data_IF_461260739062
#
_entry.id   IF_461260739062
#
_cell.length_a   1.000
_cell.length_b   1.000
_cell.length_c   1.000
_cell.angle_alpha   90.00
_cell.angle_beta   90.00
_cell.angle_gamma   90.00
#
_symmetry.space_group_name_H-M   'P 1'
#
loop_
_entity.id
_entity.type
_entity.pdbx_description
1 polymer ?
#
# COMPACT_ATOMS: atom_id res chain seq x y z
N UNK A 1 -11.54 -24.21 17.53
CA UNK A 1 -10.74 -24.74 16.17
C UNK A 1 -9.83 -23.64 15.72
N UNK A 2 -8.47 -24.16 14.92
CA UNK A 2 -7.42 -23.60 15.14
C UNK A 2 -7.70 -22.50 13.62
N UNK A 3 -8.79 -22.34 13.40
CA UNK A 3 -8.72 -21.15 12.31
C UNK A 3 -8.18 -21.70 10.74
N UNK A 4 -7.90 -22.63 10.77
CA UNK A 4 -7.28 -23.34 9.47
C UNK A 4 -8.10 -24.07 8.72
N UNK A 5 -9.67 -23.76 8.58
CA UNK A 5 -10.79 -24.64 7.92
C UNK A 5 -11.13 -24.38 6.76
N UNK A 6 -10.93 -24.96 5.37
CA UNK A 6 -11.37 -24.64 4.58
C UNK A 6 -12.73 -24.63 4.05
N UNK A 7 -13.38 -23.84 2.56
CA UNK A 7 -14.46 -23.58 2.67
C UNK A 7 -15.67 -25.02 2.71
N UNK A 8 -14.72 -26.12 1.78
CA UNK A 8 -15.44 -27.16 1.92
C UNK A 8 -15.39 -28.06 3.19
N UNK A 9 -14.56 -28.02 4.16
CA UNK A 9 -14.43 -28.15 5.87
C UNK A 9 -15.73 -27.54 6.44
N UNK A 10 -16.34 -26.44 6.09
CA UNK A 10 -17.08 -25.47 6.58
C UNK A 10 -18.38 -26.28 6.20
N UNK A 11 -18.14 -26.10 4.78
CA UNK A 11 -19.71 -27.06 4.06
C UNK A 11 -20.05 -28.31 4.83
N UNK A 12 -18.76 -29.23 4.81
CA UNK A 12 -18.83 -30.45 5.87
C UNK A 12 -19.49 -30.43 7.01
N UNK A 13 -19.49 -29.51 7.75
CA UNK A 13 -19.95 -29.07 8.91
C UNK A 13 -21.49 -28.74 9.14
N UNK A 14 -22.00 -28.48 7.85
CA UNK A 14 -23.37 -28.05 7.78
C UNK A 14 -23.58 -26.57 7.89
N UNK A 15 -22.50 -25.75 7.59
CA UNK A 15 -22.11 -24.03 7.40
C UNK A 15 -22.94 -24.11 5.90
N UNK A 16 -23.40 -22.82 5.80
CA UNK A 16 -23.99 -21.87 4.66
C UNK A 16 -22.26 -21.51 3.87
N UNK A 17 -21.65 -21.94 2.76
CA UNK A 17 -20.66 -21.05 2.02
C UNK A 17 -20.75 -20.66 1.09
N UNK A 18 -21.84 -20.28 0.54
CA UNK A 18 -21.87 -19.80 -1.00
C UNK A 18 -21.06 -18.63 -1.17
N UNK A 19 -21.07 -17.66 -0.13
CA UNK A 19 -20.19 -16.19 -0.21
C UNK A 19 -19.31 -16.69 0.19
N UNK A 20 -18.56 -17.82 0.84
CA UNK A 20 -16.96 -18.02 1.23
C UNK A 20 -16.55 -18.07 -0.57
N UNK A 21 -15.24 -17.02 -0.42
CA UNK A 21 -14.48 -16.94 -1.71
C UNK A 21 -12.47 -17.40 -1.23
N UNK A 22 -12.05 -17.29 -2.33
CA UNK A 22 -10.94 -17.89 -1.82
C UNK A 22 -10.40 -16.57 -1.47
N UNK A 23 -10.67 -15.16 -1.88
CA UNK A 23 -10.21 -14.00 -1.28
C UNK A 23 -10.52 -13.70 0.52
N UNK A 24 -11.91 -14.19 0.36
CA UNK A 24 -12.67 -13.58 1.75
C UNK A 24 -12.25 -14.86 2.65
N UNK A 25 -11.35 -16.13 2.53
CA UNK A 25 -11.32 -17.55 3.27
C UNK A 25 -10.68 -16.89 4.38
N UNK A 26 -9.40 -16.01 4.20
CA UNK A 26 -8.61 -15.50 5.46
C UNK A 26 -8.72 -15.10 6.34
N UNK A 27 -9.75 -14.03 6.34
CA UNK A 27 -10.51 -13.20 7.17
C UNK A 27 -11.51 -14.38 7.54
N UNK A 28 -12.90 -15.02 7.25
CA UNK A 28 -13.59 -15.80 7.50
C UNK A 28 -12.47 -16.78 8.80
N UNK A 29 -11.59 -17.70 8.19
CA UNK A 29 -10.21 -18.72 8.97
C UNK A 29 -9.90 -18.04 10.24
N UNK A 30 -9.44 -16.34 10.36
CA UNK A 30 -9.37 -15.33 11.38
C UNK A 30 -10.14 -15.08 11.92
N UNK A 31 -11.63 -15.43 11.99
CA UNK A 31 -12.57 -14.90 12.77
C UNK A 31 -13.18 -15.90 13.18
N UNK A 32 -13.25 -16.97 12.53
CA UNK A 32 -13.45 -18.32 13.61
C UNK A 32 -12.78 -18.48 14.60
N UNK A 33 -11.22 -18.76 14.23
CA UNK A 33 -10.55 -18.55 15.55
C UNK A 33 -10.49 -17.76 16.58
N UNK A 34 -11.21 -16.71 16.34
CA UNK A 34 -11.21 -15.56 17.26
C UNK A 34 -12.14 -15.78 17.87
N UNK A 35 -13.53 -16.24 16.87
CA UNK A 35 -15.02 -16.10 18.03
C UNK A 35 -14.88 -17.62 18.47
N UNK A 36 -14.03 -18.65 18.66
CA UNK A 36 -13.90 -20.13 18.81
C UNK A 36 -15.09 -20.80 19.31
N UNK A 37 -15.92 -20.41 18.00
CA UNK A 37 -17.82 -21.30 18.28
C UNK A 37 -17.67 -22.42 18.28
N UNK A 38 -19.17 -22.53 19.64
CA UNK A 38 -18.79 -24.02 20.04
C UNK A 38 -20.74 -25.15 19.76
N UNK A 39 -21.13 -24.08 18.55
CA UNK A 39 -21.81 -24.34 18.20
C UNK A 39 -22.26 -24.28 16.30
N UNK A 40 -22.87 -25.03 15.78
CA UNK A 40 -22.85 -24.63 14.20
C UNK A 40 -23.97 -23.29 14.38
N UNK A 41 -24.55 -22.59 15.42
CA UNK A 41 -25.29 -21.50 15.10
C UNK A 41 -23.97 -20.70 15.31
N UNK A 42 -23.29 -20.87 16.13
CA UNK A 42 -22.38 -19.92 16.46
C UNK A 42 -21.09 -19.77 15.53
N UNK A 43 -20.82 -20.82 14.62
CA UNK A 43 -19.65 -20.81 13.59
C UNK A 43 -20.41 -20.31 12.00
N UNK A 44 -21.78 -20.46 11.99
CA UNK A 44 -22.66 -19.83 11.15
C UNK A 44 -22.50 -18.67 11.49
N UNK A 45 -23.06 -18.02 12.31
CA UNK A 45 -22.83 -16.27 12.86
C UNK A 45 -21.59 -15.88 12.50
N UNK A 46 -20.47 -16.19 13.00
CA UNK A 46 -18.91 -16.17 12.69
C UNK A 46 -18.54 -15.92 11.55
N UNK A 47 -19.20 -16.71 10.27
CA UNK A 47 -18.49 -16.63 9.15
C UNK A 47 -19.42 -15.71 8.47
N UNK A 48 -20.65 -15.79 8.46
CA UNK A 48 -21.49 -14.07 8.15
C UNK A 48 -20.86 -13.18 8.29
N UNK A 49 -20.59 -12.75 9.33
CA UNK A 49 -20.32 -11.46 10.49
C UNK A 49 -18.55 -11.43 9.81
N UNK A 50 -18.04 -12.51 9.14
CA UNK A 50 -16.90 -12.06 9.22
C UNK A 50 -16.62 -11.76 7.31
N UNK A 51 -17.91 -12.25 6.60
CA UNK A 51 -17.77 -12.28 5.39
C UNK A 51 -18.71 -10.63 5.11
N UNK A 52 -19.32 -10.03 5.87
CA UNK A 52 -19.87 -8.72 5.96
C UNK A 52 -18.93 -7.54 6.12
N UNK A 53 -18.10 -8.23 7.14
CA UNK A 53 -16.73 -7.03 7.48
C UNK A 53 -15.73 -6.98 6.76
N UNK A 54 -15.58 -8.10 5.41
CA UNK A 54 -14.66 -7.99 4.83
C UNK A 54 -14.90 -7.30 3.34
N UNK A 55 -16.09 -7.53 3.15
CA UNK A 55 -17.04 -6.92 1.84
C UNK A 55 -17.49 -5.67 2.24
N UNK A 56 -17.38 -4.73 3.08
CA UNK A 56 -17.66 -3.34 3.69
C UNK A 56 -16.16 -2.63 3.44
N UNK A 57 -15.13 -3.65 4.30
CA UNK A 57 -13.97 -2.93 4.18
C UNK A 57 -13.20 -3.14 2.76
N UNK A 58 -13.78 -4.09 2.01
CA UNK A 58 -13.73 -4.19 0.66
C UNK A 58 -14.07 -3.04 -0.72
N UNK A 59 -15.35 -2.67 -0.36
CA UNK A 59 -15.41 -1.40 -1.03
C UNK A 59 -15.21 -0.40 -0.33
N UNK A 60 -15.02 0.02 1.36
CA UNK A 60 -14.80 1.05 1.63
C UNK A 60 -13.31 1.20 1.01
N UNK A 61 -12.10 0.63 0.97
CA UNK A 61 -10.76 0.55 0.64
C UNK A 61 -10.78 0.89 -0.84
N UNK A 62 -11.58 0.27 -1.84
CA UNK A 62 -11.99 0.65 -3.20
C UNK A 62 -12.81 1.77 -3.55
N UNK A 63 -13.56 2.23 -2.54
CA UNK A 63 -14.09 3.80 -3.47
C UNK A 63 -13.44 4.96 -2.77
N UNK A 64 -12.44 4.81 -1.53
CA UNK A 64 -11.45 5.58 -1.23
C UNK A 64 -10.36 5.58 -1.94
N UNK A 65 -9.82 4.79 -2.95
CA UNK A 65 -8.91 5.00 -3.98
C UNK A 65 -9.88 5.61 -5.15
N UNK A 66 -11.05 5.15 -5.34
CA UNK A 66 -11.62 6.38 -6.27
C UNK A 66 -12.24 7.74 -6.71
N UNK A 67 -11.90 8.30 -5.09
CA UNK A 67 -12.31 9.21 -4.22
C UNK A 67 -11.37 10.62 -5.24
N UNK A 68 -10.39 10.15 -5.04
CA UNK A 68 -8.88 11.57 -5.51
C UNK A 68 -9.24 11.27 -7.04
N UNK A 69 -9.73 10.52 -7.63
CA UNK A 69 -10.31 10.68 -9.41
C UNK A 69 -11.80 11.61 -9.63
N UNK A 70 -12.79 11.18 -8.82
CA UNK A 70 -13.63 11.54 -8.78
C UNK A 70 -13.74 13.26 -8.05
N UNK A 71 -13.21 14.05 -9.79
CA UNK A 71 -13.77 15.63 -9.35
C UNK A 71 -15.09 16.15 -8.77
N UNK A 72 -15.92 15.28 -8.93
CA UNK A 72 -17.48 15.68 -8.67
C UNK A 72 -17.94 15.17 -7.23
N UNK A 73 -17.09 14.51 -6.34
CA UNK A 73 -17.27 14.25 -5.17
C UNK A 73 -16.34 15.70 -4.36
N UNK A 74 -17.38 16.26 -3.30
CA UNK A 74 -17.25 16.93 -2.50
C UNK A 74 -16.80 16.23 -1.38
N UNK A 75 -15.44 16.88 -0.24
CA UNK A 75 -14.70 15.99 0.72
C UNK A 75 -14.56 15.07 1.57
N UNK A 76 -16.47 14.41 1.54
CA UNK A 76 -17.24 13.95 2.83
C UNK A 76 -18.08 13.04 2.25
N UNK A 77 -17.42 11.78 1.23
CA UNK A 77 -18.98 10.84 0.98
C UNK A 77 -18.23 9.51 1.25
N UNK A 78 -16.65 9.25 1.23
CA UNK A 78 -16.04 8.13 1.89
C UNK A 78 -15.21 8.37 2.91
N UNK A 79 -15.34 7.39 3.78
CA UNK A 79 -14.46 7.41 5.25
C UNK A 79 -12.90 7.20 4.67
N UNK A 80 -11.92 7.82 5.24
CA UNK A 80 -10.67 7.05 5.32
C UNK A 80 -10.19 5.61 5.70
N UNK A 81 -9.64 5.06 4.85
CA UNK A 81 -9.73 3.33 5.61
C UNK A 81 -8.85 3.69 7.18
N UNK A 82 -9.53 2.92 8.03
CA UNK A 82 -8.31 2.35 9.24
C UNK A 82 -8.11 1.12 9.46
N UNK A 83 -7.37 1.06 10.62
CA UNK A 83 -6.40 0.06 10.84
C UNK A 83 -7.50 -1.43 10.30
N UNK A 84 -8.51 -1.08 11.31
CA UNK A 84 -9.56 -2.11 11.15
C UNK A 84 -10.17 -2.23 9.95
N UNK A 85 -10.18 -1.61 8.61
CA UNK A 85 -10.23 -2.59 7.64
C UNK A 85 -9.59 -3.20 6.73
N UNK A 86 -8.46 -2.63 7.03
CA UNK A 86 -7.16 -3.69 6.35
C UNK A 86 -7.55 -5.21 7.25
N UNK A 87 -7.41 -5.02 8.74
CA UNK A 87 -7.41 -6.24 9.52
C UNK A 87 -9.05 -7.14 8.93
N UNK A 88 -9.98 -6.31 8.35
CA UNK A 88 -11.32 -7.31 7.88
C UNK A 88 -10.98 -8.13 7.00
N UNK A 89 -9.87 -7.12 5.95
CA UNK A 89 -9.26 -8.01 4.57
C UNK A 89 -8.33 -9.17 5.46
N UNK A 90 -7.68 -8.91 6.50
CA UNK A 90 -7.05 -9.88 7.04
C UNK A 90 -5.53 -9.40 6.12
N UNK A 91 -5.47 -8.29 6.02
CA UNK A 91 -3.56 -7.85 5.73
C UNK A 91 -3.25 -7.90 6.98
N UNK A 92 -1.96 -8.68 6.49
CA UNK A 92 -0.42 -8.42 7.00
C UNK A 92 0.26 -7.70 6.58
N UNK A 93 1.41 -7.40 7.74
CA UNK A 93 3.10 -6.70 7.29
C UNK A 93 2.55 -5.20 7.50
N UNK A 94 1.67 -4.59 8.63
CA UNK A 94 1.60 -3.05 8.26
C UNK A 94 1.04 -2.98 9.54
N UNK A 95 1.60 -1.65 10.40
CA UNK A 95 1.47 -1.15 11.70
C UNK A 95 2.25 -1.39 13.24
N UNK A 96 3.17 -2.42 12.78
CA UNK A 96 4.65 -2.81 13.80
C UNK A 96 5.68 -1.39 13.36
N UNK A 97 6.45 -1.67 14.36
CA UNK A 97 7.71 -1.21 13.92
C UNK A 97 8.30 -1.55 12.71
N UNK A 98 9.06 -0.62 11.78
CA UNK A 98 9.84 -1.02 10.62
C UNK A 98 8.65 -1.24 9.51
N UNK A 99 7.12 -1.31 9.31
CA UNK A 99 6.14 -1.41 8.84
C UNK A 99 5.42 -0.40 8.16
N UNK A 100 4.61 -0.44 7.33
CA UNK A 100 4.03 0.58 6.49
C UNK A 100 2.59 1.02 7.74
N UNK A 101 2.64 1.91 7.88
CA UNK A 101 1.37 2.44 8.77
C UNK A 101 0.48 3.15 7.37
N UNK A 102 -1.15 2.79 8.38
CA UNK A 102 -2.39 3.02 7.88
C UNK A 102 -2.03 4.20 7.19
N UNK A 103 -1.51 5.74 7.65
CA UNK A 103 -1.38 6.37 6.59
C UNK A 103 -0.25 6.50 5.83
N UNK A 104 0.53 5.36 5.35
CA UNK A 104 1.79 5.32 4.23
C UNK A 104 0.59 5.13 3.15
N UNK A 105 -0.14 3.69 3.84
CA UNK A 105 -0.70 3.00 2.71
C UNK A 105 -2.24 4.24 2.12
N UNK A 106 -2.79 4.48 2.54
CA UNK A 106 -3.92 5.44 2.56
C UNK A 106 -2.94 6.66 1.61
N UNK A 107 -2.31 6.70 1.67
CA UNK A 107 -1.25 7.78 0.51
C UNK A 107 -1.04 7.41 -0.69
N UNK A 108 -0.65 6.13 -0.74
CA UNK A 108 -0.91 5.33 -2.12
C UNK A 108 -2.43 5.19 -2.05
N UNK A 109 -3.10 4.88 -2.34
CA UNK A 109 -4.60 4.47 -2.62
C UNK A 109 -5.63 6.16 -2.59
N UNK A 110 -4.82 6.99 -2.00
CA UNK A 110 -4.99 8.61 -2.42
C UNK A 110 -4.58 8.58 -3.34
N UNK A 111 -3.82 8.46 -4.62
CA UNK A 111 -3.19 8.66 -5.50
C UNK A 111 -4.27 8.70 -6.78
N UNK A 112 -4.19 10.07 -8.03
CA UNK A 112 -4.76 9.28 -9.16
C UNK A 112 -4.17 8.29 -10.05
N UNK A 113 -3.01 7.53 -9.38
CA UNK A 113 -2.94 6.57 -10.20
C UNK A 113 -3.29 5.13 -9.64
N UNK A 114 -3.64 4.98 -8.87
CA UNK A 114 -4.43 3.51 -8.42
C UNK A 114 -5.94 4.26 -8.33
N UNK A 115 -6.55 3.70 -8.88
CA UNK A 115 -8.73 3.28 -9.23
C UNK A 115 -8.88 2.39 -8.08
N UNK A 116 -10.24 1.68 -7.67
CA UNK A 116 -10.53 1.12 -7.04
C UNK A 116 -10.65 0.00 -6.96
N UNK A 117 -10.42 -0.61 -8.84
CA UNK A 117 -10.00 -1.66 -9.18
C UNK A 117 -8.85 -2.37 -8.67
N UNK A 118 -7.47 -1.08 -8.52
CA UNK A 118 -6.31 -1.78 -7.61
C UNK A 118 -6.48 -2.44 -6.54
N UNK A 119 -7.50 -2.15 -6.05
CA UNK A 119 -7.57 -2.19 -4.45
C UNK A 119 -8.99 -3.20 -3.68
N UNK A 120 -9.58 -3.36 -4.90
CA UNK A 120 -11.33 -3.65 -4.58
C UNK A 120 -11.23 -5.40 -4.13
N UNK A 121 -9.77 -6.26 -4.10
CA UNK A 121 -9.32 -7.71 -3.57
C UNK A 121 -8.41 -7.16 -2.48
N UNK A 122 -8.49 -8.55 -1.23
CA UNK A 122 -7.22 -8.58 -0.38
C UNK A 122 -5.90 -8.68 -1.01
N UNK A 123 -5.92 -9.42 -2.15
CA UNK A 123 -4.36 -9.52 -2.64
C UNK A 123 -4.49 -8.65 -3.38
N UNK A 124 -4.92 -7.23 -3.98
CA UNK A 124 -4.44 -6.51 -3.93
C UNK A 124 -4.25 -5.30 -3.14
N UNK A 125 -4.77 -5.41 -2.42
CA UNK A 125 -4.65 -4.48 -1.46
C UNK A 125 -2.89 -4.99 -0.51
N UNK A 126 -3.02 -6.21 -0.33
CA UNK A 126 -1.87 -6.75 0.05
C UNK A 126 -0.49 -6.42 -0.93
N UNK A 127 -0.77 -6.59 -1.85
CA UNK A 127 1.05 -6.11 -3.14
C UNK A 127 0.68 -4.40 -2.59
N UNK A 128 -0.20 -3.70 -2.80
CA UNK A 128 0.13 -2.17 -2.44
C UNK A 128 0.59 -2.12 -0.85
N UNK A 129 0.46 -2.91 0.24
CA UNK A 129 1.36 -2.90 2.00
C UNK A 129 3.00 -3.83 1.46
N UNK A 130 2.89 -4.88 0.74
CA UNK A 130 4.29 -5.26 0.39
C UNK A 130 5.38 -4.39 -0.50
N UNK A 131 4.53 -3.37 -1.39
CA UNK A 131 5.14 -2.93 -2.02
C UNK A 131 5.82 -1.58 -1.81
N UNK A 132 4.84 -1.27 -0.40
CA UNK A 132 5.75 -0.06 0.23
C UNK A 132 6.41 -0.62 1.77
N UNK A 133 6.33 -1.69 1.90
CA UNK A 133 7.61 -2.49 2.91
C UNK A 133 9.06 -2.46 1.93
N UNK A 134 8.95 -2.71 0.66
CA UNK A 134 10.26 -2.89 -0.25
C UNK A 134 10.67 -1.15 0.02
N UNK A 135 10.17 -0.56 0.07
CA UNK A 135 10.22 0.51 -0.20
C UNK A 135 11.34 1.39 1.28
N UNK A 136 10.23 0.48 2.45
CA UNK A 136 10.22 1.14 3.95
C UNK A 136 11.75 0.78 4.11
N UNK A 137 12.06 -0.69 3.58
CA UNK A 137 13.15 -1.11 3.94
C UNK A 137 14.39 -1.37 3.42
N UNK A 138 14.20 -0.67 1.95
CA UNK A 138 15.43 0.30 1.11
C UNK A 138 15.54 1.73 2.10
N UNK A 139 14.62 2.67 2.55
CA UNK A 139 15.28 3.19 3.34
C UNK A 139 15.80 3.09 4.89
N UNK A 140 15.44 1.67 5.89
CA UNK A 140 15.43 1.66 7.03
C UNK A 140 16.98 0.95 7.10
N UNK A 141 17.30 -0.36 6.27
CA UNK A 141 17.84 -1.37 6.54
C UNK A 141 19.57 -1.27 5.50
N UNK A 142 19.37 -0.29 4.61
CA UNK A 142 20.18 0.00 2.86
C UNK A 142 20.20 -1.01 2.58
N UNK A 143 18.89 -2.12 2.29
CA UNK A 143 18.68 -3.36 1.30
C UNK A 143 19.33 -3.36 0.46
N UNK A 144 20.04 -4.88 0.56
CA UNK A 144 20.81 -5.43 -0.78
C UNK A 144 20.16 -5.43 -1.71
N UNK A 145 18.23 -4.96 -1.50
CA UNK A 145 17.63 -5.12 -3.37
C UNK A 145 16.50 -3.81 -2.96
N UNK A 146 17.01 -2.90 -3.86
CA UNK A 146 16.02 -1.80 -4.02
C UNK A 146 14.67 -2.02 -4.86
N UNK A 147 14.43 -1.51 -4.41
CA UNK A 147 12.59 -1.39 -4.90
C UNK A 147 12.65 -1.07 -6.43
N UNK A 148 11.66 -1.77 -6.82
CA UNK A 148 12.06 -1.83 -8.52
C UNK A 148 10.52 -0.88 -9.05
N UNK A 149 10.92 -0.90 -10.06
CA UNK A 149 9.76 0.14 -11.30
C UNK A 149 8.41 -0.61 -10.88
N UNK A 150 7.96 -2.18 -10.73
CA UNK A 150 6.50 -2.05 -10.30
C UNK A 150 6.24 -2.31 -9.30
N UNK A 151 7.05 -1.72 -7.99
CA UNK A 151 6.84 -1.68 -6.31
C UNK A 151 6.45 -0.54 -6.24
N UNK A 152 7.16 0.96 -7.14
CA UNK A 152 7.10 1.93 -6.99
C UNK A 152 5.38 2.38 -8.14
N UNK A 153 4.78 1.43 -9.41
CA UNK A 153 3.86 1.64 -9.46
C UNK A 153 3.05 1.06 -8.74
N UNK A 154 3.10 -0.02 -7.95
CA UNK A 154 1.98 -0.80 -7.33
C UNK A 154 1.89 0.24 -6.23
N UNK A 155 2.38 1.29 -5.46
CA UNK A 155 2.06 2.14 -4.81
C UNK A 155 1.22 3.54 -5.55
N UNK A 156 1.43 3.50 -7.06
CA UNK A 156 0.79 4.78 -7.29
C UNK A 156 2.25 5.86 -7.47
N UNK A 157 3.37 5.76 -7.41
CA UNK A 157 3.79 6.51 -7.94
C UNK A 157 4.55 6.13 -9.47
N UNK A 158 4.43 7.47 -10.67
CA UNK A 158 4.84 6.94 -11.59
C UNK A 158 5.72 7.43 -12.26
N UNK A 159 6.49 7.04 -13.79
CA UNK A 159 7.16 7.49 -14.21
C UNK A 159 9.17 7.87 -13.44
N UNK A 160 9.00 5.78 -13.32
CA UNK A 160 9.65 5.40 -13.19
C UNK A 160 10.48 4.20 -13.42
N UNK A 161 11.28 4.40 -14.72
CA UNK A 161 11.81 3.83 -15.47
C UNK A 161 12.93 2.43 -14.91
N UNK A 162 12.73 1.38 -15.50
CA UNK A 162 13.33 0.15 -14.93
C UNK A 162 15.51 0.55 -15.29
N UNK A 163 15.89 -0.13 -14.74
CA UNK A 163 17.30 0.13 -14.53
C UNK A 163 18.26 1.62 -13.87
N UNK A 164 18.47 2.65 -14.68
CA UNK A 164 19.33 3.39 -14.56
C UNK A 164 19.00 4.41 -13.36
N UNK A 165 17.29 4.81 -13.58
CA UNK A 165 16.42 5.62 -12.96
C UNK A 165 16.11 4.86 -11.43
N UNK A 166 15.72 3.64 -11.32
CA UNK A 166 15.60 3.12 -10.33
C UNK A 166 16.95 2.69 -9.62
N UNK A 167 17.74 2.63 -10.03
CA UNK A 167 18.91 2.38 -9.33
C UNK A 167 19.49 3.65 -8.68
N UNK A 168 19.43 4.75 -9.17
CA UNK A 168 19.59 5.80 -8.33
C UNK A 168 18.46 6.24 -7.48
N UNK A 169 16.88 6.18 -7.71
CA UNK A 169 15.99 6.33 -6.93
C UNK A 169 16.37 5.20 -5.77
N UNK A 170 16.96 4.46 -5.98
CA UNK A 170 16.83 3.09 -4.82
C UNK A 170 18.06 4.18 -4.00
N UNK A 171 19.44 3.87 -4.26
CA UNK A 171 20.61 4.80 -3.39
C UNK A 171 20.41 6.39 -2.63
N UNK A 172 19.54 7.12 -3.42
CA UNK A 172 18.82 8.37 -2.84
C UNK A 172 17.91 7.57 -1.68
N UNK A 173 16.94 6.51 -1.70
CA UNK A 173 16.15 6.28 -1.01
C UNK A 173 17.06 5.85 0.48
N UNK A 174 18.00 4.53 0.23
CA UNK A 174 18.79 4.46 1.60
C UNK A 174 19.55 5.77 2.47
N UNK A 175 19.51 7.04 1.29
CA UNK A 175 19.68 8.14 2.45
C UNK A 175 18.83 8.99 3.20
N UNK A 176 17.66 7.96 2.98
CA UNK A 176 16.46 9.07 3.60
C UNK A 176 15.91 8.37 4.60
N UNK A 177 15.22 9.38 5.79
CA UNK A 177 14.50 8.70 6.90
C UNK A 177 13.26 8.13 6.46
N UNK A 178 12.50 7.60 6.78
CA UNK A 178 11.48 6.74 6.71
C UNK A 178 9.97 8.23 6.77
N UNK A 179 10.63 9.24 7.62
CA UNK A 179 9.40 10.09 7.43
C UNK A 179 9.68 11.15 6.40
N UNK A 180 10.70 10.60 5.23
CA UNK A 180 10.94 11.38 3.93
C UNK A 180 10.34 10.32 2.64
N UNK A 181 9.67 9.63 3.11
CA UNK A 181 9.50 8.74 2.40
C UNK A 181 8.21 7.65 2.60
N UNK A 182 7.28 8.68 3.74
CA UNK A 182 6.19 7.61 4.47
C UNK A 182 4.89 8.40 3.52
N UNK A 183 4.87 9.32 2.60
CA UNK A 183 3.91 9.07 1.86
C UNK A 183 4.45 9.01 0.14
N UNK A 184 3.25 8.73 -0.48
CA UNK A 184 3.50 8.53 -2.35
C UNK A 184 3.41 10.71 -3.14
N UNK A 185 3.36 11.21 -2.24
CA UNK A 185 3.74 12.66 -2.49
C UNK A 185 5.57 12.81 -2.38
N UNK A 186 5.95 12.07 -1.41
CA UNK A 186 7.33 12.61 -0.97
C UNK A 186 8.32 11.59 -2.04
N UNK A 187 7.75 10.55 -2.45
CA UNK A 187 8.55 9.21 -3.45
C UNK A 187 8.44 9.92 -4.51
N UNK A 188 6.72 10.35 -4.99
CA UNK A 188 7.15 10.75 -6.47
C UNK A 188 7.85 12.24 -6.46
N UNK A 189 8.01 12.99 -5.50
CA UNK A 189 8.91 14.17 -5.57
C UNK A 189 10.37 13.60 -5.75
N UNK A 190 10.70 12.39 -5.20
CA UNK A 190 12.36 11.90 -5.19
C UNK A 190 12.45 11.55 -6.59
N UNK A 191 11.77 10.92 -7.30
CA UNK A 191 11.34 10.00 -8.47
C UNK A 191 11.81 11.33 -9.60
N UNK A 192 10.97 12.40 -9.64
CA UNK A 192 10.89 13.61 -10.02
C UNK A 192 12.17 14.26 -10.23
N UNK A 193 12.86 14.09 -9.05
CA UNK A 193 14.44 14.88 -8.67
C UNK A 193 15.10 14.00 -9.65
N UNK A 194 15.12 12.57 -9.45
CA UNK A 194 16.28 11.25 -10.02
C UNK A 194 16.06 12.06 -11.49
N UNK A 195 14.75 11.79 -12.28
CA UNK A 195 14.15 11.88 -13.77
C UNK A 195 14.95 13.23 -14.55
N UNK A 196 15.00 14.47 -13.65
CA UNK A 196 15.27 15.66 -13.32
C UNK A 196 17.06 15.61 -13.75
N UNK A 197 17.71 14.71 -12.62
CA UNK A 197 19.19 14.88 -12.78
C UNK A 197 19.14 13.90 -14.17
N UNK A 198 18.85 12.77 -14.72
CA UNK A 198 18.90 12.02 -15.88
C UNK A 198 18.70 12.88 -16.93
N UNK A 199 18.14 13.91 -16.88
CA UNK A 199 17.76 14.85 -17.86
C UNK A 199 18.96 16.19 -18.28
N UNK A 200 19.40 16.41 -16.90
CA UNK A 200 20.05 17.17 -16.61
C UNK A 200 19.31 18.56 -16.82
N UNK A 201 18.39 18.67 -16.27
CA UNK A 201 17.48 19.88 -15.99
C UNK A 201 16.59 19.96 -14.49
N UNK A 202 17.51 19.18 -13.48
CA UNK A 202 16.92 19.00 -12.48
C UNK A 202 18.09 20.71 -11.49
N UNK A 203 16.97 21.20 -10.80
CA UNK A 203 16.44 22.53 -9.55
C UNK A 203 17.95 22.65 -8.82
N UNK A 204 18.15 23.29 -8.13
CA UNK A 204 18.61 23.07 -6.93
C UNK A 204 17.67 22.97 -5.95
N UNK A 205 16.34 22.92 -5.74
CA UNK A 205 16.15 22.67 -4.59
C UNK A 205 15.45 21.15 -5.12
N UNK A 206 15.52 20.15 -6.49
CA UNK A 206 15.54 18.49 -6.60
C UNK A 206 16.51 18.17 -5.63
N UNK A 207 18.02 18.82 -6.19
CA UNK A 207 18.95 18.24 -5.78
C UNK A 207 19.17 18.85 -4.37
N UNK A 208 18.50 19.53 -3.62
CA UNK A 208 18.84 19.31 -2.16
C UNK A 208 17.80 18.56 -1.39
N UNK A 209 16.86 18.20 -2.44
CA UNK A 209 15.93 17.37 -1.91
C UNK A 209 16.96 15.56 -1.77
N UNK A 210 17.33 15.51 -3.07
CA UNK A 210 18.28 14.05 -3.65
C UNK A 210 19.43 14.40 -2.23
N UNK A 211 19.83 15.18 -1.45
CA UNK A 211 20.49 14.98 -0.57
C UNK A 211 21.83 16.08 -0.80
N UNK A 212 21.97 16.18 -1.57
CA UNK A 212 23.10 16.94 -3.01
C UNK A 212 23.67 18.48 -1.74
N UNK A 213 25.06 18.49 -1.65
CA UNK A 213 25.02 19.41 -0.88
C UNK A 213 25.32 21.41 -1.82
N UNK A 214 24.19 22.11 -2.11
CA UNK A 214 24.29 23.15 -3.15
C UNK A 214 25.22 24.42 -3.00
N UNK A 215 25.58 24.46 -2.02
CA UNK A 215 26.38 26.04 -1.33
C UNK A 215 26.66 27.32 -2.47
N UNK A 216 27.27 26.17 -3.47
CA UNK A 216 27.81 26.95 -4.61
C UNK A 216 26.85 27.02 -6.17
N UNK A 217 25.57 26.39 -6.33
CA UNK A 217 24.79 25.95 -7.43
C UNK A 217 24.06 27.03 -8.05
N UNK A 218 24.34 27.94 -8.85
CA UNK A 218 23.48 28.85 -9.30
C UNK A 218 22.97 28.27 -10.49
N UNK A 219 21.59 29.16 -10.96
CA UNK A 219 20.83 28.58 -12.42
C UNK A 219 21.66 28.36 -13.51
N UNK A 220 22.85 29.39 -13.71
CA UNK A 220 23.80 29.41 -14.49
C UNK A 220 25.00 28.36 -14.30
N UNK A 221 25.18 27.95 -13.59
CA UNK A 221 26.11 26.96 -13.12
C UNK A 221 25.93 25.52 -13.48
N UNK A 222 23.86 25.12 -12.97
CA UNK A 222 23.16 24.13 -13.41
C UNK A 222 23.07 23.76 -14.79
N UNK A 223 23.32 24.55 -16.04
CA UNK A 223 23.41 24.43 -17.29
C UNK A 223 24.24 24.12 -17.80
N UNK A 224 25.73 24.10 -16.98
CA UNK A 224 26.93 23.47 -17.27
C UNK A 224 27.43 22.80 -17.05
N UNK A 225 26.68 21.66 -16.07
CA UNK A 225 26.59 19.94 -15.89
C UNK A 225 26.27 19.29 -16.50
#
# INVERSE_FOLDING_TARGET
>A
MDGTASSAQLALLGVTVTNVTPDNLKAVQNAIGTADPTSLTALQTAVDNAISTFNNASTLIANYANFVNDYEITDSIYPTPQASDYTALAITGMGDSGQPTVAMINSALGTPALLGTNADTRTDVQAIVDAYQVILDNANTASSTDASASDYLAIGVTGVDAGAETNLLGSVIENKATADVDSVADLQALANAVQAVMDGTASSAQLALLGVTVTNVTPDNLKAV
#
